data_IF_655869862788
#
_entry.id   IF_655869862788
#
_cell.length_a   1.000
_cell.length_b   1.000
_cell.length_c   1.000
_cell.angle_alpha   90.00
_cell.angle_beta   90.00
_cell.angle_gamma   90.00
#
_symmetry.space_group_name_H-M   'P 1'
#
loop_
_entity.id
_entity.type
_entity.pdbx_description
1 polymer ?
#
# COMPACT_ATOMS: atom_id res chain seq x y z
N UNK A 1 -0.60 5.89 -19.28
CA UNK A 1 -1.35 4.76 -18.71
C UNK A 1 -3.28 4.50 -18.81
N UNK A 2 -3.97 3.56 -18.86
CA UNK A 2 -4.92 3.73 -19.47
C UNK A 2 -5.74 3.31 -18.29
N UNK A 3 -7.08 3.18 -18.21
CA UNK A 3 -8.22 2.55 -17.42
C UNK A 3 -8.81 1.58 -18.20
N UNK A 4 -8.86 0.36 -17.88
CA UNK A 4 -9.00 -0.73 -18.35
C UNK A 4 -10.04 -2.05 -17.04
N UNK A 5 -11.22 -1.76 -17.02
CA UNK A 5 -12.35 -2.67 -15.86
C UNK A 5 -11.89 -2.13 -14.68
N UNK A 6 -12.20 -0.59 -14.69
CA UNK A 6 -11.77 0.03 -13.34
C UNK A 6 -10.94 -0.31 -12.25
N UNK A 7 -9.47 -0.55 -13.44
CA UNK A 7 -8.25 -1.01 -13.04
C UNK A 7 -6.99 0.44 -13.64
N UNK A 8 -6.22 0.76 -13.11
CA UNK A 8 -5.42 1.87 -14.09
C UNK A 8 -4.15 0.69 -14.34
N UNK A 9 -3.96 0.65 -15.91
CA UNK A 9 -2.99 -0.17 -16.43
C UNK A 9 -2.03 0.82 -16.92
N UNK A 10 -0.67 -0.03 -16.88
CA UNK A 10 0.65 0.46 -18.09
C UNK A 10 0.32 -0.14 -19.65
N UNK A 11 0.50 0.86 -20.17
CA UNK A 11 0.63 0.37 -21.89
C UNK A 11 2.15 0.08 -22.19
N UNK A 12 1.99 -0.59 -23.21
CA UNK A 12 3.54 -1.12 -23.48
C UNK A 12 3.95 0.05 -23.74
N UNK A 13 3.82 0.94 -24.33
CA UNK A 13 4.52 2.07 -24.69
C UNK A 13 5.17 2.64 -23.62
N UNK A 14 4.24 3.11 -22.34
CA UNK A 14 5.12 3.49 -21.18
C UNK A 14 5.89 2.21 -20.32
N UNK A 15 5.41 1.14 -20.85
CA UNK A 15 6.54 -0.02 -19.95
C UNK A 15 8.32 0.13 -20.37
N UNK A 16 8.03 0.28 -21.46
CA UNK A 16 9.39 0.63 -22.21
C UNK A 16 9.95 1.89 -22.07
N UNK A 17 9.30 2.79 -21.98
CA UNK A 17 10.05 4.44 -22.10
C UNK A 17 10.10 4.56 -20.64
N UNK A 18 9.18 4.54 -19.56
CA UNK A 18 8.97 4.67 -18.13
C UNK A 18 10.48 4.90 -17.67
N UNK A 19 11.13 5.78 -16.95
CA UNK A 19 12.44 5.05 -16.56
C UNK A 19 11.83 4.56 -14.49
N UNK A 20 12.18 3.65 -14.74
CA UNK A 20 11.74 3.04 -12.99
C UNK A 20 13.14 3.18 -12.07
N UNK A 21 12.57 3.93 -11.01
CA UNK A 21 13.61 4.01 -10.11
C UNK A 21 13.10 3.58 -8.91
N UNK A 22 14.57 3.27 -8.43
CA UNK A 22 14.45 2.14 -7.18
C UNK A 22 14.27 3.24 -5.96
N UNK A 23 13.89 3.44 -4.80
CA UNK A 23 14.11 3.70 -3.44
C UNK A 23 15.48 3.63 -2.99
N UNK A 24 16.16 4.54 -2.36
CA UNK A 24 17.16 4.15 -1.96
C UNK A 24 16.96 3.69 -0.39
N UNK A 25 17.78 2.72 0.27
CA UNK A 25 17.69 2.57 1.25
C UNK A 25 17.49 2.86 2.52
N UNK A 26 17.57 4.74 2.39
CA UNK A 26 17.38 5.53 3.37
C UNK A 26 15.88 6.17 3.34
N UNK A 27 15.23 6.24 1.64
CA UNK A 27 14.16 6.18 1.83
C UNK A 27 13.36 5.12 2.10
N UNK A 28 13.82 4.11 2.02
CA UNK A 28 12.91 2.92 2.37
C UNK A 28 13.29 2.31 3.87
N UNK A 29 14.30 3.25 4.51
CA UNK A 29 14.31 2.93 6.25
C UNK A 29 13.23 3.85 6.59
N UNK A 30 12.88 5.43 6.07
CA UNK A 30 12.11 6.22 6.56
C UNK A 30 10.27 5.67 6.15
N UNK A 31 10.00 5.36 5.03
CA UNK A 31 8.98 4.80 4.81
C UNK A 31 8.78 3.39 5.85
N UNK A 32 9.69 2.80 5.80
CA UNK A 32 9.42 1.50 7.23
C UNK A 32 9.04 2.04 8.58
N UNK A 33 9.74 3.08 8.63
CA UNK A 33 9.41 3.42 10.25
C UNK A 33 7.98 3.71 10.59
N UNK A 34 7.23 4.28 9.84
CA UNK A 34 5.74 3.99 10.13
C UNK A 34 5.39 2.81 10.59
N UNK A 35 5.51 2.17 9.43
CA UNK A 35 5.50 0.41 9.73
C UNK A 35 5.83 0.13 11.45
N UNK A 36 7.01 -0.04 11.28
CA UNK A 36 7.55 -0.17 12.50
C UNK A 36 6.79 0.12 13.76
N UNK A 37 6.55 1.57 13.39
CA UNK A 37 6.15 2.26 14.79
C UNK A 37 4.20 1.52 15.00
N UNK A 38 3.26 1.26 13.94
CA UNK A 38 2.26 0.20 14.11
C UNK A 38 2.72 -0.78 14.33
N UNK A 39 3.58 -1.71 14.10
CA UNK A 39 3.97 -2.99 14.11
C UNK A 39 4.39 -3.58 16.17
N UNK A 40 5.24 -2.38 16.53
CA UNK A 40 4.97 -1.94 18.01
C UNK A 40 4.08 -1.59 18.30
N UNK A 41 3.33 -0.91 18.18
CA UNK A 41 1.65 -0.69 19.34
C UNK A 41 1.06 -2.01 18.93
N UNK A 42 0.72 -2.51 17.80
CA UNK A 42 0.33 -4.49 17.79
C UNK A 42 0.49 -5.06 18.83
N UNK A 43 1.89 -5.08 18.84
CA UNK A 43 2.75 -6.14 19.59
C UNK A 43 2.57 -5.48 21.29
N UNK A 44 2.62 -4.46 21.80
CA UNK A 44 2.09 -4.03 23.04
C UNK A 44 0.86 -4.48 23.12
N UNK A 45 -0.20 -4.33 22.65
CA UNK A 45 -1.65 -4.86 22.30
C UNK A 45 -1.80 -6.63 22.60
N UNK A 46 -0.77 -7.31 21.51
CA UNK A 46 -0.64 -8.49 22.16
C UNK A 46 0.14 -9.03 23.11
N UNK A 47 0.75 -8.47 23.60
CA UNK A 47 1.69 -8.67 25.19
C UNK A 47 0.69 -8.63 25.97
N UNK A 48 0.03 -7.58 26.67
CA UNK A 48 -1.31 -7.24 27.15
C UNK A 48 -2.44 -8.36 27.14
N UNK A 49 -2.66 -8.78 25.63
CA UNK A 49 -4.19 -10.26 25.87
C UNK A 49 -2.95 -11.25 26.32
N UNK A 50 -1.67 -11.43 25.88
CA UNK A 50 -0.96 -12.84 26.75
C UNK A 50 -0.77 -12.80 28.19
N UNK A 51 -0.57 -11.77 28.42
CA UNK A 51 -0.63 -11.93 30.41
C UNK A 51 -2.28 -11.78 31.25
N UNK A 52 -3.33 -11.29 30.35
CA UNK A 52 -4.11 -11.35 30.73
C UNK A 52 -4.70 -13.39 30.55
N UNK A 53 -4.82 -13.66 29.45
CA UNK A 53 -4.65 -14.76 29.25
C UNK A 53 -3.99 -16.08 30.15
N UNK A 54 -2.76 -15.70 30.45
CA UNK A 54 -1.81 -16.57 31.51
C UNK A 54 -2.13 -16.42 33.05
N UNK A 55 -2.84 -14.85 33.49
CA UNK A 55 -3.42 -14.41 34.71
C UNK A 55 -4.61 -15.27 35.29
N UNK A 56 -5.41 -15.47 33.70
CA UNK A 56 -6.75 -16.46 33.73
C UNK A 56 -6.59 -17.48 33.95
N UNK A 57 -5.46 -18.21 32.96
CA UNK A 57 -4.88 -19.53 33.61
C UNK A 57 -4.22 -19.83 34.91
N UNK A 58 -4.14 -19.09 35.42
CA UNK A 58 -3.75 -19.07 37.02
C UNK A 58 -4.27 -18.94 38.10
N UNK A 59 -5.99 -18.47 37.70
CA UNK A 59 -6.63 -18.45 38.43
C UNK A 59 -8.02 -19.75 38.67
N UNK A 60 -8.20 -20.01 36.99
CA UNK A 60 -9.31 -20.66 36.58
C UNK A 60 -8.92 -22.42 35.82
N UNK A 61 -8.38 -22.96 37.45
CA UNK A 61 -8.05 -24.51 37.25
C UNK A 61 -8.63 -25.42 36.76
N UNK A 62 -10.12 -25.32 36.96
CA UNK A 62 -11.08 -26.40 35.99
C UNK A 62 -11.09 -26.19 34.33
N UNK A 63 -10.67 -24.73 33.98
CA UNK A 63 -10.19 -24.81 32.34
C UNK A 63 -8.90 -24.40 31.70
N UNK A 64 -8.72 -24.98 32.31
CA UNK A 64 -7.10 -25.01 31.79
C UNK A 64 -6.46 -25.28 30.34
N UNK A 65 -7.27 -27.02 30.13
CA UNK A 65 -7.24 -27.03 29.05
C UNK A 65 -7.49 -26.51 27.76
N UNK A 66 -8.23 -25.83 28.00
CA UNK A 66 -9.36 -24.89 27.23
C UNK A 66 -8.51 -23.40 26.94
N UNK A 67 -8.13 -23.05 28.10
CA UNK A 67 -7.09 -22.18 27.91
C UNK A 67 -5.76 -22.40 27.16
N UNK A 68 -5.04 -23.42 27.22
CA UNK A 68 -3.81 -24.11 26.64
C UNK A 68 -4.27 -23.92 25.13
N UNK A 69 -5.04 -24.66 24.81
CA UNK A 69 -5.43 -24.50 23.10
C UNK A 69 -5.80 -23.28 22.59
N UNK A 70 -6.38 -21.96 23.49
CA UNK A 70 -6.66 -21.06 23.09
C UNK A 70 -5.04 -19.89 23.04
N UNK A 71 -4.54 -20.60 23.40
CA UNK A 71 -3.36 -19.91 23.73
C UNK A 71 -1.95 -20.45 22.81
N UNK A 72 -2.12 -21.74 22.08
CA UNK A 72 -1.57 -22.29 21.06
C UNK A 72 -2.23 -21.36 19.56
N UNK A 73 -3.07 -21.30 19.89
CA UNK A 73 -3.95 -20.51 18.56
C UNK A 73 -3.81 -19.29 18.74
N UNK A 74 -3.32 -18.57 19.73
CA UNK A 74 -2.89 -17.30 19.71
C UNK A 74 -1.22 -17.17 19.28
N UNK A 75 -0.55 -17.89 19.90
CA UNK A 75 0.80 -18.10 19.59
C UNK A 75 1.12 -18.03 17.53
N UNK A 76 0.21 -19.26 16.57
CA UNK A 76 0.18 -19.28 15.09
C UNK A 76 -0.48 -18.18 14.94
N UNK A 77 -1.43 -17.10 15.27
CA UNK A 77 -1.81 -15.99 14.86
C UNK A 77 -0.65 -15.14 14.91
N UNK A 78 -0.07 -15.08 16.31
CA UNK A 78 0.68 -14.15 16.66
C UNK A 78 2.07 -14.50 15.27
N UNK A 79 2.88 -15.49 15.22
CA UNK A 79 3.34 -15.37 13.91
C UNK A 79 2.63 -15.45 13.02
N UNK A 80 1.73 -15.64 11.92
CA UNK A 80 1.46 -15.73 11.29
C UNK A 80 1.54 -13.98 10.81
N UNK A 81 0.91 -13.55 11.27
CA UNK A 81 1.12 -11.75 11.89
C UNK A 81 2.60 -11.49 11.04
N UNK A 82 3.30 -11.59 12.19
CA UNK A 82 4.34 -11.37 12.00
C UNK A 82 5.50 -11.78 11.23
N UNK A 83 5.31 -12.82 10.20
CA UNK A 83 5.43 -13.29 8.97
C UNK A 83 4.96 -12.53 8.16
N UNK A 84 3.83 -12.21 8.04
CA UNK A 84 3.26 -11.24 6.90
C UNK A 84 4.02 -9.54 7.25
N UNK A 85 4.13 -9.04 7.77
CA UNK A 85 4.75 -7.85 8.46
C UNK A 85 5.79 -7.82 7.65
N UNK A 86 6.95 -8.85 8.01
CA UNK A 86 8.12 -8.96 7.06
C UNK A 86 8.03 -9.56 5.81
N UNK A 87 7.03 -9.99 4.91
CA UNK A 87 7.15 -9.95 3.75
C UNK A 87 6.27 -8.92 3.42
N UNK A 88 5.56 -7.86 4.04
CA UNK A 88 5.38 -6.55 3.36
C UNK A 88 6.51 -5.47 3.75
N UNK A 89 7.23 -5.86 4.57
CA UNK A 89 8.43 -4.96 4.25
C UNK A 89 9.56 -5.14 3.00
N UNK A 90 9.64 -6.57 3.49
CA UNK A 90 10.77 -6.72 1.96
C UNK A 90 9.95 -6.68 0.82
N UNK A 91 8.33 -6.21 0.52
CA UNK A 91 7.57 -5.94 -1.06
C UNK A 91 7.70 -4.60 -0.61
N UNK A 92 7.69 -3.81 0.38
CA UNK A 92 7.99 -2.48 0.88
C UNK A 92 9.44 -1.72 0.35
N UNK A 93 10.07 -2.67 0.22
CA UNK A 93 11.58 -2.10 0.00
C UNK A 93 12.16 -2.35 -1.54
N UNK A 94 11.43 -3.58 -2.41
CA UNK A 94 11.20 -3.87 -4.01
C UNK A 94 10.03 -3.01 -4.71
N UNK A 95 9.31 -2.17 -3.65
CA UNK A 95 8.50 -1.02 -4.40
C UNK A 95 9.25 -0.19 -5.34
N UNK A 96 8.70 -0.31 -6.55
CA UNK A 96 9.91 1.00 -7.59
C UNK A 96 8.81 1.82 -8.08
N UNK A 97 9.59 2.92 -8.31
CA UNK A 97 8.59 4.56 -8.68
C UNK A 97 9.23 4.54 -9.79
N UNK A 98 8.29 5.52 -10.64
CA UNK A 98 8.53 6.73 -11.34
C UNK A 98 8.39 7.91 -11.07
N UNK A 99 9.01 8.58 -11.65
CA UNK A 99 9.23 10.32 -11.25
C UNK A 99 9.00 11.15 -12.29
N UNK A 100 7.65 11.42 -12.63
CA UNK A 100 7.24 12.51 -13.90
C UNK A 100 6.87 13.83 -13.30
N UNK A 101 7.24 14.63 -13.68
CA UNK A 101 7.17 16.28 -13.90
C UNK A 101 5.49 16.28 -14.23
N UNK A 102 5.31 17.23 -13.63
CA UNK A 102 3.73 17.48 -13.74
C UNK A 102 3.85 18.50 -15.24
N UNK A 103 3.63 18.68 -16.68
CA UNK A 103 3.27 18.99 -17.72
C UNK A 103 2.32 19.84 -17.88
N UNK A 104 0.85 19.14 -17.16
CA UNK A 104 -0.60 19.29 -17.35
C UNK A 104 -1.35 18.59 -16.38
N UNK A 105 -2.17 19.25 -15.65
CA UNK A 105 -3.47 18.71 -14.67
C UNK A 105 -4.81 18.52 -15.69
N UNK A 106 -4.82 17.58 -15.89
CA UNK A 106 -6.45 17.12 -16.72
C UNK A 106 -7.49 16.96 -15.31
N UNK A 107 -8.74 17.52 -16.04
CA UNK A 107 -9.81 17.09 -15.16
C UNK A 107 -10.20 15.56 -14.69
N UNK A 108 -11.01 15.57 -13.59
CA UNK A 108 -10.98 14.15 -13.12
C UNK A 108 -12.21 13.37 -13.99
N UNK A 109 -11.78 12.20 -13.87
CA UNK A 109 -12.09 11.35 -15.17
C UNK A 109 -13.01 10.54 -14.61
N UNK A 110 -14.52 10.51 -14.03
CA UNK A 110 -15.22 9.40 -13.96
C UNK A 110 -15.55 8.45 -14.72
N UNK A 111 -15.38 7.12 -13.96
CA UNK A 111 -15.70 5.47 -14.60
C UNK A 111 -17.05 4.71 -13.84
N UNK A 112 -17.86 5.03 -14.44
CA UNK A 112 -19.28 3.91 -14.00
C UNK A 112 -18.57 2.29 -14.96
N UNK A 113 -18.69 1.66 -13.38
CA UNK A 113 -18.59 0.53 -13.55
C UNK A 113 -19.64 -0.30 -14.62
N UNK A 114 -19.43 -0.38 -15.83
CA UNK A 114 -21.14 -0.84 -16.23
C UNK A 114 -21.81 -2.07 -15.89
N UNK A 115 -21.75 -2.56 -14.59
CA UNK A 115 -22.29 -3.93 -13.85
C UNK A 115 -23.91 -3.37 -13.16
N UNK A 116 -25.38 -3.80 -13.65
CA UNK A 116 -25.98 -3.75 -13.07
C UNK A 116 -26.32 -4.24 -11.67
N UNK A 117 -25.45 -4.35 -10.62
CA UNK A 117 -25.54 -4.72 -9.58
C UNK A 117 -25.80 -3.52 -8.67
N UNK A 118 -26.86 -3.48 -7.80
CA UNK A 118 -26.87 -2.47 -6.69
C UNK A 118 -26.29 -2.15 -5.76
N UNK A 119 -25.46 -0.86 -6.39
CA UNK A 119 -24.32 -0.01 -6.02
C UNK A 119 -23.17 -0.24 -6.77
N UNK A 120 -23.40 0.87 -7.71
CA UNK A 120 -22.89 0.98 -8.63
C UNK A 120 -21.37 1.82 -8.38
N UNK A 121 -20.53 1.36 -7.67
CA UNK A 121 -19.21 1.80 -7.11
C UNK A 121 -18.77 3.43 -8.42
N UNK A 122 -18.77 4.38 -7.79
CA UNK A 122 -18.43 5.38 -8.79
C UNK A 122 -16.39 5.25 -8.70
N UNK A 123 -16.22 5.48 -9.69
CA UNK A 123 -14.59 4.57 -9.60
C UNK A 123 -13.92 6.56 -10.23
N UNK A 124 -13.50 7.77 -9.30
CA UNK A 124 -13.13 8.82 -9.73
C UNK A 124 -11.35 8.89 -10.01
N UNK A 125 -11.05 9.13 -10.80
CA UNK A 125 -9.59 8.64 -11.41
C UNK A 125 -8.75 10.42 -11.35
N UNK A 126 -8.02 10.68 -11.25
CA UNK A 126 -7.19 11.66 -11.05
C UNK A 126 -6.39 12.20 -12.06
N UNK A 127 -6.24 12.13 -13.53
CA UNK A 127 -5.06 12.22 -14.20
C UNK A 127 -4.20 13.66 -14.66
N UNK A 128 -2.95 13.21 -15.03
CA UNK A 128 -2.31 14.64 -15.14
C UNK A 128 -1.18 13.91 -16.46
N UNK A 129 -0.82 14.92 -17.10
CA UNK A 129 0.59 14.47 -18.59
C UNK A 129 1.19 14.42 -17.38
N UNK A 130 2.46 13.17 -17.42
CA UNK A 130 3.23 13.51 -16.60
C UNK A 130 4.85 13.53 -17.78
N UNK A 131 5.51 14.16 -17.54
CA UNK A 131 6.93 13.82 -17.95
C UNK A 131 7.86 13.00 -17.29
N UNK A 132 8.72 12.03 -17.79
CA UNK A 132 9.29 11.57 -17.21
C UNK A 132 10.84 12.68 -17.50
N UNK A 133 11.18 12.92 -16.23
CA UNK A 133 11.99 13.24 -15.85
C UNK A 133 13.63 13.35 -15.97
N UNK A 134 14.16 11.55 -16.73
CA UNK A 134 15.11 11.19 -17.22
C UNK A 134 14.93 11.09 -18.65
N UNK A 135 13.93 10.62 -19.39
CA UNK A 135 14.28 10.49 -20.57
C UNK A 135 13.12 11.73 -21.78
N UNK A 136 12.41 12.46 -20.32
CA UNK A 136 11.28 13.31 -21.46
C UNK A 136 10.35 12.95 -21.93
N UNK A 137 9.70 11.51 -21.87
CA UNK A 137 8.58 11.11 -22.66
C UNK A 137 7.40 11.37 -21.85
N UNK A 138 6.09 11.52 -22.35
CA UNK A 138 5.34 12.26 -21.98
C UNK A 138 4.44 10.97 -21.56
N UNK A 139 3.14 11.12 -21.07
CA UNK A 139 2.25 10.05 -20.99
C UNK A 139 1.36 10.52 -20.03
N UNK A 140 -0.27 10.01 -19.75
CA UNK A 140 -1.14 9.82 -19.13
C UNK A 140 -0.17 9.10 -17.59
N UNK A 141 -0.91 10.03 -16.68
CA UNK A 141 -0.03 9.61 -15.73
C UNK A 141 -1.85 9.47 -14.32
N UNK A 142 -1.64 8.50 -13.58
CA UNK A 142 -2.99 8.40 -12.28
C UNK A 142 -2.32 8.65 -11.11
N UNK A 143 -3.12 9.52 -10.76
CA UNK A 143 -2.76 9.98 -9.13
C UNK A 143 -3.39 9.31 -7.88
N UNK A 144 -3.24 9.70 -6.36
CA UNK A 144 -4.28 9.43 -5.75
C UNK A 144 -4.89 11.09 -5.44
N UNK A 145 -5.93 10.65 -5.19
CA UNK A 145 -6.77 12.41 -4.49
C UNK A 145 -5.51 13.06 -4.19
N UNK A 146 -4.68 12.75 -2.96
CA UNK A 146 -3.59 13.86 -2.10
C UNK A 146 -2.32 14.57 -2.90
N UNK A 147 -2.19 13.19 -4.12
CA UNK A 147 -1.34 13.80 -5.06
C UNK A 147 -1.49 14.29 -5.93
N UNK A 148 -2.71 14.68 -6.76
CA UNK A 148 -3.06 15.70 -7.52
C UNK A 148 -3.58 16.94 -6.89
N UNK A 149 -4.71 16.96 -5.62
CA UNK A 149 -4.52 18.00 -5.08
C UNK A 149 -3.60 19.00 -4.68
N UNK A 150 -2.35 18.22 -4.31
CA UNK A 150 -1.19 19.03 -4.45
C UNK A 150 -0.24 19.34 -5.40
N UNK A 151 -0.57 18.66 -6.81
CA UNK A 151 -0.11 18.60 -8.10
C UNK A 151 -0.06 20.41 -8.46
N UNK A 152 1.36 20.80 -8.93
CA UNK A 152 1.30 21.86 -8.98
C UNK A 152 2.16 21.88 -10.81
N UNK A 153 1.78 22.45 -11.82
CA UNK A 153 2.35 22.41 -13.08
C UNK A 153 4.28 23.22 -12.48
N UNK A 154 4.81 22.03 -13.60
CA UNK A 154 6.39 21.76 -12.87
C UNK A 154 6.87 21.40 -12.00
N UNK A 155 6.24 20.81 -11.12
CA UNK A 155 6.09 20.24 -10.01
C UNK A 155 6.81 18.92 -10.20
N UNK A 156 7.27 17.50 -9.25
CA UNK A 156 7.60 16.55 -9.25
C UNK A 156 6.63 15.74 -8.69
N UNK A 157 5.94 14.70 -9.11
CA UNK A 157 5.23 13.82 -8.48
C UNK A 157 5.99 12.29 -9.06
N UNK A 158 5.86 11.45 -7.64
CA UNK A 158 6.43 10.04 -7.85
C UNK A 158 4.86 8.71 -7.76
N UNK A 159 5.20 8.22 -8.71
CA UNK A 159 4.04 7.63 -8.73
C UNK A 159 4.91 5.94 -8.67
N UNK A 160 3.89 5.56 -7.30
CA UNK A 160 4.79 3.91 -6.68
C UNK A 160 3.80 2.60 -7.28
N UNK A 161 5.03 1.85 -8.17
CA UNK A 161 4.81 0.58 -8.66
C UNK A 161 4.49 -0.29 -7.35
N UNK A 162 2.96 -0.81 -7.61
CA UNK A 162 2.29 -1.74 -6.83
C UNK A 162 2.89 -2.88 -7.75
N UNK A 163 3.56 -4.02 -7.37
CA UNK A 163 4.07 -4.79 -7.93
C UNK A 163 3.63 -5.73 -8.96
N UNK A 164 4.13 -6.29 -9.87
CA UNK A 164 3.51 -7.20 -10.85
C UNK A 164 3.42 -8.58 -10.37
#
# INVERSE_FOLDING_TARGET
MVINGGAIQFTDSDRENFTVKKYTDEEIKCNSEQFLKKRKKRRCVFLIILMVLVLIRCLAWKIRCVIDIALLFYFFVTIICESGDKTNIKAARRAYYIEAEVVKILPEERHMDGTLTSGSDLSIFYPIVGRDTTIGYESICYLTQEQYDDAVIGGKVRISLKGK
#
